data_IF_134844257355
#
_entry.id   IF_134844257355
#
_cell.length_a   1.000
_cell.length_b   1.000
_cell.length_c   1.000
_cell.angle_alpha   90.00
_cell.angle_beta   90.00
_cell.angle_gamma   90.00
#
_symmetry.space_group_name_H-M   'P 1'
#
loop_
_entity.id
_entity.type
_entity.pdbx_description
1 polymer ?
#
# COMPACT_ATOMS: atom_id res chain seq x y z
N UNK A 1 -10.33 10.99 3.14
CA UNK A 1 -9.15 10.59 2.13
C UNK A 1 -8.34 10.24 3.89
N UNK A 2 -8.23 9.33 4.52
CA UNK A 2 -7.70 8.75 5.83
C UNK A 2 -6.41 8.81 5.51
N UNK A 3 -5.41 9.37 6.25
CA UNK A 3 -3.98 9.10 5.97
C UNK A 3 -3.39 8.06 6.47
N UNK A 4 -2.51 6.74 5.82
CA UNK A 4 -2.36 5.45 5.96
C UNK A 4 -0.56 6.08 6.27
N UNK A 5 0.18 6.24 5.67
CA UNK A 5 1.50 6.24 6.11
C UNK A 5 1.89 7.37 5.39
N UNK A 6 3.08 7.87 6.34
CA UNK A 6 4.33 9.24 5.46
C UNK A 6 5.71 8.81 5.55
N UNK A 7 6.34 8.58 4.46
CA UNK A 7 7.70 8.54 4.28
C UNK A 7 8.51 9.18 3.08
N UNK A 8 9.83 9.76 2.92
CA UNK A 8 9.95 10.47 2.59
C UNK A 8 10.26 10.02 0.89
N UNK A 9 10.44 8.60 1.05
CA UNK A 9 10.31 8.11 -0.06
C UNK A 9 9.11 8.36 -0.93
N UNK A 10 7.89 8.00 -0.26
CA UNK A 10 6.77 7.78 -1.95
C UNK A 10 5.76 8.83 -1.03
N UNK A 11 5.81 9.67 0.02
CA UNK A 11 4.91 11.37 0.59
C UNK A 11 4.12 10.65 1.59
N UNK A 12 2.97 11.46 2.04
CA UNK A 12 2.04 11.54 3.00
C UNK A 12 0.78 10.43 1.42
N UNK A 13 0.42 9.12 1.86
CA UNK A 13 0.00 8.55 1.39
C UNK A 13 -1.74 8.12 1.83
N UNK A 14 -2.59 8.70 1.52
CA UNK A 14 -3.97 8.82 1.42
C UNK A 14 -4.97 7.26 1.15
N UNK A 15 -5.90 6.93 1.81
CA UNK A 15 -6.56 5.79 1.34
C UNK A 15 -7.37 6.48 0.22
N UNK A 16 -7.56 5.91 -1.20
CA UNK A 16 -8.71 6.56 -1.80
C UNK A 16 -9.59 5.33 -2.04
N UNK A 17 -9.39 4.32 -1.92
CA UNK A 17 -10.29 3.17 -2.35
C UNK A 17 -10.10 1.89 -1.66
N UNK A 18 -10.90 0.95 -0.97
CA UNK A 18 -10.53 0.10 -0.36
C UNK A 18 -11.15 -1.28 -0.70
N UNK A 19 -10.19 -2.60 -1.18
CA UNK A 19 -10.84 -3.86 -1.71
C UNK A 19 -10.97 -4.77 -1.22
N UNK A 20 -10.49 -4.87 0.39
CA UNK A 20 -10.53 -5.74 1.13
C UNK A 20 -10.31 -5.14 2.73
N UNK A 21 -11.38 -5.21 3.35
CA UNK A 21 -11.44 -4.89 4.99
C UNK A 21 -11.92 -5.85 5.65
N UNK A 22 -10.45 -6.35 6.99
CA UNK A 22 -10.74 -7.12 7.67
C UNK A 22 -10.34 -6.40 8.87
N UNK A 23 -10.88 -5.85 9.93
CA UNK A 23 -10.31 -5.08 11.67
C UNK A 23 -9.55 -4.22 10.52
N UNK A 24 -9.90 -3.26 9.92
CA UNK A 24 -9.57 -2.07 8.87
C UNK A 24 -8.59 -2.76 7.93
N UNK A 25 -7.96 -1.40 6.85
CA UNK A 25 -8.66 -2.17 5.99
C UNK A 25 -7.11 -2.75 5.47
N UNK A 26 -7.39 -3.97 4.56
CA UNK A 26 -5.66 -4.83 4.17
C UNK A 26 -5.45 -4.94 2.64
N UNK A 27 -6.68 -4.37 1.90
CA UNK A 27 -5.68 -4.78 0.23
C UNK A 27 -6.68 -2.73 0.54
N UNK A 28 -5.86 -1.65 -0.37
CA UNK A 28 -6.31 -0.59 -0.76
C UNK A 28 -5.46 0.19 -2.10
N UNK A 29 -6.35 1.16 -2.80
CA UNK A 29 -5.65 2.07 -3.53
C UNK A 29 -5.51 3.43 -2.63
N UNK A 30 -3.81 3.30 -2.86
CA UNK A 30 -3.71 5.31 -2.09
C UNK A 30 -3.14 6.01 -3.21
N UNK A 31 -3.41 7.29 -2.97
CA UNK A 31 -2.20 8.55 -3.56
C UNK A 31 -1.46 9.43 -2.55
N UNK A 32 -0.53 9.61 -2.95
CA UNK A 32 0.65 11.41 -2.23
C UNK A 32 0.31 12.43 -2.92
N UNK A 33 0.43 13.25 -2.18
CA UNK A 33 -0.06 14.78 -2.29
C UNK A 33 0.12 15.00 -3.31
N UNK A 34 1.70 14.32 -4.62
CA UNK A 34 1.80 14.95 -6.20
C UNK A 34 0.94 13.85 -6.74
N UNK A 35 -0.02 13.45 -6.66
CA UNK A 35 -1.59 12.35 -7.77
C UNK A 35 -0.46 10.97 -7.58
N UNK A 36 0.47 10.99 -7.54
CA UNK A 36 1.23 9.33 -7.37
C UNK A 36 0.34 8.50 -6.66
N UNK A 37 0.48 7.51 -7.57
CA UNK A 37 -0.31 6.73 -6.94
C UNK A 37 0.04 5.02 -6.73
N UNK A 38 -1.00 4.65 -5.95
CA UNK A 38 0.03 3.25 -5.02
C UNK A 38 -1.04 1.84 -4.70
N UNK A 39 -0.85 1.07 -4.71
CA UNK A 39 -1.04 -0.52 -4.25
C UNK A 39 -0.51 -0.60 -2.97
N UNK A 40 -1.44 -0.72 -2.12
CA UNK A 40 -1.13 -1.10 -0.76
C UNK A 40 -1.56 -2.44 -0.30
N UNK A 41 -0.92 -3.34 -0.03
CA UNK A 41 -1.25 -4.71 0.35
C UNK A 41 -1.15 -5.13 1.73
N UNK A 42 -1.37 -5.42 2.71
CA UNK A 42 -1.19 -5.99 4.09
C UNK A 42 -0.52 -7.38 3.96
N UNK A 43 0.48 -7.63 4.63
CA UNK A 43 1.13 -9.28 4.50
C UNK A 43 0.73 -9.73 5.25
N UNK A 44 0.54 -9.36 6.82
CA UNK A 44 0.45 -10.02 7.89
C UNK A 44 1.23 -9.57 9.10
N UNK A 45 1.43 -9.67 10.23
CA UNK A 45 1.57 -9.27 11.47
C UNK A 45 2.73 -9.89 12.05
N UNK A 46 3.75 -9.13 12.47
CA UNK A 46 4.91 -9.79 13.77
C UNK A 46 4.66 -9.59 14.74
N UNK A 47 5.43 -9.97 15.51
CA UNK A 47 5.00 -9.74 17.32
C UNK A 47 5.46 -8.52 17.98
N UNK A 48 6.11 -7.57 16.76
CA UNK A 48 5.74 -5.82 17.33
C UNK A 48 5.23 -5.05 16.35
N UNK A 49 5.08 -5.38 15.30
CA UNK A 49 4.44 -4.98 14.07
C UNK A 49 3.73 -5.38 13.00
N UNK A 50 3.05 -4.30 12.13
CA UNK A 50 1.96 -5.27 11.26
C UNK A 50 3.36 -4.70 9.82
N UNK A 51 3.00 -5.87 8.97
CA UNK A 51 3.67 -5.93 7.53
C UNK A 51 2.70 -5.31 6.34
N UNK A 52 3.76 -4.30 5.55
CA UNK A 52 2.77 -3.81 4.10
C UNK A 52 3.47 -3.85 3.08
N UNK A 53 2.91 -4.18 1.86
CA UNK A 53 3.68 -3.80 0.67
C UNK A 53 3.46 -2.58 0.13
N UNK A 54 3.84 -1.73 -0.06
CA UNK A 54 3.38 -0.54 -0.83
C UNK A 54 4.06 -0.25 -2.53
N UNK A 55 3.26 -0.45 -2.98
CA UNK A 55 3.73 -1.35 -4.70
C UNK A 55 3.53 0.21 -5.54
N UNK A 56 4.23 1.07 -6.09
CA UNK A 56 4.03 1.62 -7.29
C UNK A 56 3.07 1.43 -8.27
N UNK A 57 2.34 2.18 -8.59
CA UNK A 57 1.60 1.66 -9.61
C UNK A 57 0.32 2.60 -10.47
N UNK A 58 0.15 2.17 -11.67
CA UNK A 58 -0.26 3.84 -12.88
C UNK A 58 -1.93 3.20 -12.37
N UNK A 59 -2.65 4.21 -12.56
CA UNK A 59 -3.67 4.09 -12.47
C UNK A 59 -4.77 3.49 -13.62
N UNK A 60 -3.64 3.18 -14.77
CA UNK A 60 -4.56 2.03 -15.35
C UNK A 60 -4.51 0.67 -14.66
N UNK A 61 -3.32 0.18 -14.04
CA UNK A 61 -3.43 -1.01 -13.17
C UNK A 61 -4.14 -0.86 -12.37
N UNK A 62 -4.69 0.27 -11.58
CA UNK A 62 -5.68 -0.13 -10.53
C UNK A 62 -7.00 -0.31 -11.45
N UNK A 63 -7.01 0.69 -12.14
CA UNK A 63 -8.84 0.72 -12.82
C UNK A 63 -8.73 -1.03 -13.48
N UNK A 64 -7.65 -1.32 -13.88
CA UNK A 64 -7.85 -2.84 -14.45
C UNK A 64 -8.58 -3.81 -13.34
N UNK A 65 -7.56 -3.83 -12.25
CA UNK A 65 -8.08 -4.48 -10.83
C UNK A 65 -9.41 -3.95 -10.35
N UNK A 66 -9.96 -2.85 -10.28
CA UNK A 66 -11.00 -2.69 -9.91
C UNK A 66 -11.86 -3.51 -11.02
N UNK A 67 -11.80 -3.51 -12.05
CA UNK A 67 -12.57 -4.21 -13.24
C UNK A 67 -12.18 -6.04 -13.15
N UNK A 68 -11.42 -6.23 -12.51
CA UNK A 68 -11.34 -7.52 -12.16
C UNK A 68 -10.69 -8.53 -13.11
N UNK A 69 -10.04 -7.39 -14.03
CA UNK A 69 -8.75 -7.88 -15.38
C UNK A 69 -7.40 -8.79 -15.19
N UNK A 70 -7.42 -7.83 -14.11
CA UNK A 70 -6.11 -8.11 -12.97
C UNK A 70 -6.25 -8.73 -11.61
N UNK A 71 -5.75 -9.45 -11.12
CA UNK A 71 -5.71 -9.90 -9.89
C UNK A 71 -4.73 -9.72 -8.99
N UNK A 72 -4.96 -9.45 -7.72
CA UNK A 72 -3.84 -9.41 -6.73
C UNK A 72 -2.58 -10.21 -6.78
N UNK A 73 -1.91 -11.36 -7.73
CA UNK A 73 -1.09 -11.88 -7.75
C UNK A 73 -0.82 -11.58 -9.03
N UNK A 74 -1.02 -10.97 -10.08
CA UNK A 74 -1.26 -9.77 -11.25
C UNK A 74 -0.04 -8.35 -11.02
N UNK A 75 -0.80 -8.11 -9.65
CA UNK A 75 0.10 -6.65 -9.00
C UNK A 75 1.13 -6.75 -8.56
N UNK A 76 1.55 -8.17 -7.72
CA UNK A 76 2.72 -8.77 -7.18
C UNK A 76 3.84 -8.84 -8.21
N UNK A 77 3.44 -9.68 -9.04
CA UNK A 77 4.09 -10.05 -10.09
C UNK A 77 5.04 -9.74 -11.12
N UNK A 78 3.58 -8.87 -11.38
CA UNK A 78 4.03 -7.62 -12.80
C UNK A 78 4.46 -6.43 -12.43
N UNK A 79 5.35 -6.02 -11.56
CA UNK A 79 5.13 -4.80 -11.31
C UNK A 79 5.75 -4.12 -12.48
N UNK A 80 4.74 -2.19 -12.34
CA UNK A 80 5.79 -1.41 -13.43
C UNK A 80 7.22 -0.89 -13.20
N UNK A 81 7.39 -0.94 -11.84
CA UNK A 81 9.01 -0.68 -11.57
C UNK A 81 9.67 -1.75 -10.43
N UNK A 82 11.06 -1.55 -10.63
CA UNK A 82 12.02 -2.66 -10.00
C UNK A 82 11.98 -2.76 -8.83
N UNK A 83 11.00 -1.91 -8.02
CA UNK A 83 11.16 -1.77 -7.05
C UNK A 83 9.81 -1.82 -6.01
N UNK A 84 9.14 -1.86 -4.70
CA UNK A 84 8.03 -1.84 -3.62
C UNK A 84 8.72 -1.30 -2.41
N UNK A 85 7.96 -1.13 -1.17
CA UNK A 85 8.21 -0.18 -0.48
C UNK A 85 7.83 -1.26 0.27
N UNK A 86 9.16 -2.21 1.66
CA UNK A 86 8.47 -3.07 2.35
C UNK A 86 8.34 -2.54 3.96
N UNK A 87 7.09 -2.05 3.91
CA UNK A 87 7.01 -0.34 5.07
C UNK A 87 6.42 -1.88 6.34
N UNK A 88 7.14 -1.47 7.21
CA UNK A 88 6.96 -2.44 8.95
C UNK A 88 6.00 -0.45 10.01
N UNK A 89 5.06 -0.85 9.97
CA UNK A 89 4.29 -0.42 11.10
C UNK A 89 3.99 -0.74 12.23
N UNK A 90 4.83 -0.22 13.27
CA UNK A 90 5.08 -1.04 14.71
C UNK A 90 3.72 -0.47 15.38
N UNK A 91 3.17 -1.65 16.47
CA UNK A 91 1.87 -1.28 16.73
C UNK A 91 2.21 -0.66 18.38
N UNK A 92 3.59 -0.18 18.55
CA UNK A 92 3.87 1.01 19.58
C UNK A 92 3.88 2.49 19.08
N UNK A 93 3.06 3.59 19.04
CA UNK A 93 2.94 4.64 18.63
C UNK A 93 4.17 5.64 19.17
N UNK A 94 5.49 4.76 20.15
CA UNK A 94 6.54 5.54 20.40
C UNK A 94 7.70 5.06 19.69
N UNK A 95 7.00 4.03 18.11
CA UNK A 95 8.28 3.96 17.35
C UNK A 95 7.93 4.24 15.90
N UNK A 96 9.07 4.52 14.92
CA UNK A 96 8.73 4.96 14.07
C UNK A 96 8.74 3.92 12.83
N UNK A 97 8.16 4.23 11.72
CA UNK A 97 7.92 3.34 10.69
C UNK A 97 8.90 3.07 10.06
N UNK A 98 8.89 1.79 9.50
CA UNK A 98 10.62 1.62 8.63
C UNK A 98 10.28 1.30 7.53
N UNK A 99 11.15 1.46 6.54
CA UNK A 99 10.75 1.36 5.44
C UNK A 99 11.58 0.36 4.56
N UNK A 100 11.84 -0.30 3.91
CA UNK A 100 13.07 -1.13 3.03
C UNK A 100 12.95 -0.89 1.54
#
# INVERSE_FOLDING_TARGET
MELFASDPRFGKLRIINVYLEFDGPKIFYAENESGSTFFVYWVGDEATFEKWYVIPCSKTKIIAFEKKQLNLKTILEQQEQEYFYDVKIPFSSSEELIVD
#
